data_IF_724645819256
#
_entry.id   IF_724645819256
#
_cell.length_a   1.000
_cell.length_b   1.000
_cell.length_c   1.000
_cell.angle_alpha   90.00
_cell.angle_beta   90.00
_cell.angle_gamma   90.00
#
_symmetry.space_group_name_H-M   'P 1'
#
loop_
_entity.id
_entity.type
_entity.pdbx_description
1 polymer ?
#
# COMPACT_ATOMS: atom_id res chain seq x y z
N UNK A 1 42.76 2.15 -50.02
CA UNK A 1 43.21 1.81 -48.80
C UNK A 1 42.64 2.30 -47.54
N UNK A 2 41.62 1.62 -46.55
CA UNK A 2 41.10 2.09 -45.56
C UNK A 2 42.18 2.96 -44.63
N UNK A 3 42.31 4.15 -44.25
CA UNK A 3 41.98 4.72 -42.87
C UNK A 3 41.72 4.32 -41.84
N UNK A 4 41.99 4.49 -40.87
CA UNK A 4 41.91 4.46 -39.40
C UNK A 4 42.82 4.88 -38.65
N UNK A 5 42.90 6.55 -37.67
CA UNK A 5 43.66 6.94 -36.76
C UNK A 5 42.74 6.33 -35.17
N UNK A 6 43.88 6.02 -34.58
CA UNK A 6 43.37 5.18 -33.28
C UNK A 6 42.96 6.38 -31.93
N UNK A 7 41.48 6.21 -31.62
CA UNK A 7 40.97 7.05 -31.22
C UNK A 7 40.56 6.50 -29.53
N UNK A 8 40.87 7.28 -29.00
CA UNK A 8 41.02 6.95 -27.14
C UNK A 8 39.76 6.49 -26.65
N UNK A 9 40.21 5.46 -25.62
CA UNK A 9 39.10 4.64 -24.96
C UNK A 9 38.12 5.26 -24.34
N UNK A 10 37.15 5.50 -24.72
CA UNK A 10 35.90 6.34 -24.35
C UNK A 10 35.67 5.40 -23.15
N UNK A 11 35.89 5.89 -21.83
CA UNK A 11 34.54 5.25 -20.71
C UNK A 11 33.35 5.23 -21.44
N UNK A 12 32.77 4.72 -21.13
CA UNK A 12 31.16 4.44 -21.77
C UNK A 12 30.56 5.57 -20.74
N UNK A 13 30.45 6.53 -20.50
CA UNK A 13 29.77 6.96 -19.55
C UNK A 13 28.01 6.80 -20.26
N UNK A 14 27.34 5.99 -19.44
CA UNK A 14 25.95 6.07 -19.98
C UNK A 14 25.11 7.25 -19.35
N UNK A 15 25.34 7.97 -20.06
CA UNK A 15 24.61 9.48 -19.30
C UNK A 15 23.23 9.81 -20.67
N UNK A 16 24.11 9.29 -21.66
CA UNK A 16 22.23 9.74 -22.54
C UNK A 16 21.47 8.64 -22.99
N UNK A 17 21.16 7.54 -22.71
CA UNK A 17 19.75 6.24 -22.91
C UNK A 17 18.66 7.31 -22.37
N UNK A 18 18.07 8.37 -23.15
CA UNK A 18 16.61 8.81 -22.78
C UNK A 18 16.37 7.91 -22.82
N UNK A 19 15.69 7.12 -21.67
CA UNK A 19 14.53 5.83 -21.45
C UNK A 19 13.25 7.18 -22.05
N UNK A 20 12.60 7.09 -22.48
CA UNK A 20 11.05 7.90 -22.41
C UNK A 20 10.57 6.98 -21.56
N UNK A 21 10.68 7.27 -20.30
CA UNK A 21 9.88 7.34 -19.13
C UNK A 21 8.59 7.72 -19.27
N UNK A 22 7.43 6.25 -19.96
CA UNK A 22 6.32 6.66 -20.07
C UNK A 22 5.73 6.68 -18.66
N UNK A 23 5.74 7.62 -18.31
CA UNK A 23 5.45 8.22 -16.85
C UNK A 23 3.63 7.90 -17.48
N UNK A 24 3.23 6.56 -17.44
CA UNK A 24 1.80 6.22 -17.01
C UNK A 24 1.89 6.55 -14.91
N UNK A 25 0.86 7.51 -15.01
CA UNK A 25 0.57 8.36 -13.88
C UNK A 25 -0.67 7.23 -13.53
N UNK A 26 -0.08 6.19 -12.81
CA UNK A 26 -0.86 5.19 -11.87
C UNK A 26 -1.64 6.30 -11.36
N UNK A 27 -2.99 6.26 -11.92
CA UNK A 27 -3.98 7.14 -10.49
C UNK A 27 -4.20 6.18 -9.49
N UNK A 28 -3.31 6.48 -8.00
CA UNK A 28 -3.76 5.56 -7.12
C UNK A 28 -5.17 5.94 -6.61
N UNK A 29 -6.04 4.70 -6.53
CA UNK A 29 -7.31 5.31 -5.80
C UNK A 29 -7.34 4.10 -4.38
N UNK A 30 -7.08 4.96 -3.28
CA UNK A 30 -6.88 4.65 -1.47
C UNK A 30 -8.22 5.19 -1.28
N UNK A 31 -9.08 4.46 -1.00
CA UNK A 31 -9.98 4.76 -0.28
C UNK A 31 -11.12 4.15 1.02
N UNK A 32 -11.66 5.13 1.92
CA UNK A 32 -12.24 4.15 2.80
C UNK A 32 -13.76 4.08 2.24
N UNK A 33 -13.79 2.73 2.61
CA UNK A 33 -14.92 1.11 2.04
C UNK A 33 -15.68 1.74 3.89
N UNK A 34 -16.95 1.93 3.27
CA UNK A 34 -18.02 1.39 4.98
C UNK A 34 -18.55 0.10 4.41
N UNK A 35 -18.90 -0.53 5.59
CA UNK A 35 -19.97 -1.45 5.62
C UNK A 35 -21.16 -1.48 7.01
N UNK A 36 -21.87 -1.63 6.80
CA UNK A 36 -22.91 -1.79 8.09
C UNK A 36 -23.12 -2.92 8.57
N UNK A 37 -22.57 -3.30 9.88
CA UNK A 37 -23.36 -4.90 10.62
C UNK A 37 -23.31 -4.50 11.60
N UNK A 38 -23.58 -6.18 12.36
CA UNK A 38 -23.63 -5.89 14.04
C UNK A 38 -21.87 -6.04 14.78
N UNK A 39 -21.28 -5.95 15.56
CA UNK A 39 -19.98 -5.94 16.20
C UNK A 39 -20.43 -6.92 16.65
N UNK A 40 -19.42 -8.02 17.03
CA UNK A 40 -19.39 -9.80 17.81
C UNK A 40 -18.23 -9.14 18.67
N UNK A 41 -17.96 -8.88 20.23
CA UNK A 41 -16.71 -9.09 20.62
C UNK A 41 -17.24 -10.57 22.32
N UNK A 42 -16.05 -11.51 22.39
CA UNK A 42 -16.88 -11.85 23.43
C UNK A 42 -18.12 -12.22 23.45
N UNK A 43 -18.92 -12.72 22.20
CA UNK A 43 -20.21 -13.51 22.65
C UNK A 43 -21.30 -11.97 22.67
N UNK A 44 -20.90 -11.49 22.82
CA UNK A 44 -21.73 -10.31 22.92
C UNK A 44 -21.95 -8.99 21.49
N UNK A 45 -23.23 -8.93 21.07
CA UNK A 45 -23.27 -8.69 19.98
C UNK A 45 -23.97 -6.24 20.62
N UNK A 46 -23.67 -6.09 19.49
CA UNK A 46 -24.19 -4.68 19.03
C UNK A 46 -25.49 -4.58 19.50
N UNK A 47 -26.23 -3.51 20.15
CA UNK A 47 -27.60 -3.06 20.11
C UNK A 47 -28.30 -2.79 19.29
N UNK A 48 -27.38 -2.17 18.03
CA UNK A 48 -27.70 -1.51 17.09
C UNK A 48 -26.27 -1.52 15.80
N UNK A 49 -26.87 -2.01 14.39
CA UNK A 49 -25.75 -2.35 13.33
C UNK A 49 -25.02 -0.82 13.67
N UNK A 50 -23.86 -1.07 13.26
CA UNK A 50 -22.56 -0.30 13.52
C UNK A 50 -21.80 -0.08 12.00
N UNK A 51 -21.41 1.18 11.83
CA UNK A 51 -20.51 1.00 10.35
C UNK A 51 -19.10 0.88 11.01
N UNK A 52 -18.57 -0.19 10.09
CA UNK A 52 -17.15 -0.36 10.02
C UNK A 52 -16.87 0.34 8.92
N UNK A 53 -15.32 0.45 9.22
CA UNK A 53 -14.53 1.32 7.71
C UNK A 53 -13.63 0.53 7.43
N UNK A 54 -12.82 0.29 6.07
CA UNK A 54 -11.60 -0.50 5.83
C UNK A 54 -11.26 0.23 4.57
N UNK A 55 -9.69 0.40 4.38
CA UNK A 55 -9.11 0.74 3.48
C UNK A 55 -9.11 0.21 2.05
N UNK A 56 -9.36 0.38 1.07
CA UNK A 56 -9.23 -0.14 0.28
C UNK A 56 -8.99 0.48 -1.74
N UNK A 57 -7.63 -0.77 -2.41
CA UNK A 57 -7.94 -0.26 -3.76
C UNK A 57 -6.38 -0.04 -4.16
N UNK A 58 -5.70 0.89 -5.15
CA UNK A 58 -4.61 0.51 -5.53
C UNK A 58 -3.73 1.50 -5.32
N UNK A 59 -2.49 1.19 -4.94
CA UNK A 59 -0.99 1.61 -4.69
C UNK A 59 -0.04 1.51 -5.98
N UNK A 60 0.53 2.40 -5.80
CA UNK A 60 1.86 2.26 -6.45
C UNK A 60 2.58 1.15 -6.48
N UNK A 61 3.20 0.20 -7.29
CA UNK A 61 4.57 -0.29 -7.59
C UNK A 61 5.36 -0.38 -8.66
N UNK A 62 6.65 -0.25 -8.78
CA UNK A 62 8.01 -0.44 -9.59
C UNK A 62 8.41 -1.49 -9.26
N UNK A 63 9.42 -2.09 -10.56
CA UNK A 63 10.52 -2.70 -10.62
C UNK A 63 11.31 -2.39 -11.29
N UNK A 64 13.15 -2.02 -11.10
CA UNK A 64 13.69 -1.46 -11.98
C UNK A 64 15.21 -2.04 -11.96
N UNK A 65 15.65 -2.63 -12.80
CA UNK A 65 16.82 -2.46 -13.23
C UNK A 65 17.43 -2.06 -12.68
N UNK A 66 18.74 -1.96 -12.03
CA UNK A 66 19.81 -0.78 -11.68
C UNK A 66 21.26 -1.27 -12.13
N UNK A 67 21.66 -0.97 -13.34
CA UNK A 67 23.16 -1.43 -14.01
C UNK A 67 24.52 -1.51 -13.00
N UNK A 68 23.80 -0.06 -12.20
CA UNK A 68 24.94 0.64 -11.27
C UNK A 68 25.34 -0.60 -10.11
N UNK A 69 24.31 -0.89 -9.56
CA UNK A 69 23.92 -1.95 -8.50
C UNK A 69 24.31 -3.07 -9.24
N UNK A 70 23.76 -3.66 -10.21
CA UNK A 70 23.37 -5.00 -10.18
C UNK A 70 22.65 -5.94 -9.94
N UNK A 71 21.19 -5.06 -10.21
CA UNK A 71 19.93 -5.66 -8.68
C UNK A 71 19.03 -5.10 -8.90
N UNK A 72 17.68 -5.46 -8.68
CA UNK A 72 16.53 -5.14 -9.04
C UNK A 72 16.02 -3.64 -7.76
N UNK A 73 15.57 -2.95 -8.44
CA UNK A 73 15.16 -1.74 -7.55
C UNK A 73 13.25 -1.82 -7.45
N UNK A 74 13.43 -2.10 -6.18
CA UNK A 74 11.36 -1.84 -6.00
C UNK A 74 11.01 -1.26 -5.28
N UNK A 75 10.08 -0.71 -5.65
CA UNK A 75 9.24 0.12 -4.92
C UNK A 75 7.81 -0.29 -4.82
N UNK A 76 7.44 -0.16 -3.48
CA UNK A 76 6.11 -0.92 -3.00
C UNK A 76 4.92 0.42 -2.11
N UNK A 77 4.18 0.60 -2.48
CA UNK A 77 3.07 1.16 -1.16
C UNK A 77 1.77 0.56 -1.77
N UNK A 78 1.07 0.58 -0.13
CA UNK A 78 0.48 -0.04 0.54
C UNK A 78 -0.90 0.92 0.57
N UNK A 79 -2.55 0.44 0.42
CA UNK A 79 -3.12 1.58 0.98
C UNK A 79 -3.63 1.11 2.39
N UNK A 80 -3.31 1.96 3.26
CA UNK A 80 -3.45 1.65 4.71
C UNK A 80 -4.23 3.53 4.94
N UNK A 81 -4.73 2.86 6.37
CA UNK A 81 -4.96 4.26 7.23
C UNK A 81 -4.11 4.98 7.46
N UNK A 82 -4.91 6.20 7.27
CA UNK A 82 -4.06 7.73 7.30
C UNK A 82 -4.44 8.52 8.87
N UNK A 83 -5.43 7.99 9.24
CA UNK A 83 -6.07 8.34 10.27
C UNK A 83 -7.26 7.73 10.98
N UNK A 84 -7.35 7.72 12.33
CA UNK A 84 -8.41 7.15 12.84
C UNK A 84 -9.18 7.61 13.88
N UNK A 85 -10.02 7.61 14.74
CA UNK A 85 -10.94 7.73 15.50
C UNK A 85 -11.64 6.55 16.43
N UNK A 86 -11.54 6.70 17.89
CA UNK A 86 -12.58 5.99 18.55
C UNK A 86 -14.12 6.23 18.96
N UNK A 87 -15.03 4.92 18.12
CA UNK A 87 -16.25 5.22 18.31
C UNK A 87 -16.54 4.37 19.58
N UNK A 88 -17.76 4.31 20.30
CA UNK A 88 -18.42 3.78 20.97
C UNK A 88 -19.90 3.52 20.87
N UNK A 89 -20.03 1.77 21.02
CA UNK A 89 -21.21 1.39 21.44
C UNK A 89 -21.63 0.79 22.29
N UNK A 90 -22.88 0.68 22.58
CA UNK A 90 -23.62 -0.66 23.96
C UNK A 90 -23.71 -2.09 22.86
N UNK A 91 -23.04 -2.74 23.72
CA UNK A 91 -22.96 -3.94 23.45
C UNK A 91 -24.53 -4.61 24.49
N UNK A 92 -24.83 -5.86 23.99
CA UNK A 92 -25.73 -6.70 24.97
C UNK A 92 -25.37 -8.07 24.89
N UNK A 93 -24.58 -8.98 25.83
CA UNK A 93 -24.47 -9.95 26.02
C UNK A 93 -25.28 -11.10 26.42
N UNK A 94 -25.12 -12.42 26.18
CA UNK A 94 -26.02 -13.48 26.50
C UNK A 94 -26.51 -13.30 27.72
N UNK A 95 -25.74 -12.87 28.96
CA UNK A 95 -26.41 -12.41 30.77
C UNK A 95 -27.23 -11.84 30.66
N UNK A 96 -27.98 -10.61 29.70
CA UNK A 96 -28.54 -10.00 29.68
C UNK A 96 -27.99 -8.24 29.75
N UNK A 97 -26.33 -8.57 30.31
CA UNK A 97 -25.68 -7.30 30.58
C UNK A 97 -25.30 -6.61 29.64
N UNK A 98 -25.13 -5.25 29.87
CA UNK A 98 -24.91 -4.14 28.93
C UNK A 98 -23.69 -3.58 29.41
N UNK A 99 -22.67 -3.45 28.07
CA UNK A 99 -21.68 -3.10 28.10
C UNK A 99 -20.58 -1.96 27.07
N UNK A 100 -20.18 -0.97 27.04
CA UNK A 100 -20.27 -0.19 26.31
C UNK A 100 -18.51 -0.78 25.34
N UNK A 101 -18.31 -0.63 24.20
CA UNK A 101 -17.53 -1.30 23.28
C UNK A 101 -16.91 -0.25 22.39
N UNK A 102 -15.75 0.35 22.92
CA UNK A 102 -14.84 1.32 22.14
C UNK A 102 -14.07 -0.10 21.00
N UNK A 103 -14.36 0.34 19.29
CA UNK A 103 -14.00 0.27 18.56
C UNK A 103 -12.87 1.28 17.44
N UNK A 104 -12.23 1.06 16.58
CA UNK A 104 -11.19 1.79 16.33
C UNK A 104 -11.68 2.16 14.91
N UNK A 105 -11.86 3.34 14.03
CA UNK A 105 -12.69 3.39 12.92
C UNK A 105 -11.70 4.45 11.86
N UNK A 106 -11.53 4.06 10.75
CA UNK A 106 -10.82 4.42 9.32
C UNK A 106 -11.29 5.86 9.04
N UNK A 107 -11.01 7.11 9.45
CA UNK A 107 -11.64 8.19 8.79
C UNK A 107 -10.85 8.79 7.63
N UNK A 108 -9.27 7.90 7.15
CA UNK A 108 -8.75 8.08 5.93
C UNK A 108 -7.90 7.08 5.25
N UNK A 109 -8.23 6.95 4.23
CA UNK A 109 -6.64 6.11 3.87
C UNK A 109 -6.15 7.07 2.93
N UNK A 110 -5.03 6.49 2.41
CA UNK A 110 -3.50 6.38 1.81
C UNK A 110 -2.79 5.64 1.06
N UNK A 111 -2.03 5.71 0.32
CA UNK A 111 -0.73 5.21 0.09
C UNK A 111 0.44 5.47 0.88
N UNK A 112 0.93 4.15 1.54
CA UNK A 112 1.77 4.35 2.40
C UNK A 112 3.13 3.31 1.73
N UNK A 113 4.06 3.66 1.92
CA UNK A 113 5.29 3.38 0.74
C UNK A 113 6.07 2.16 2.15
N UNK A 114 5.56 0.68 1.12
CA UNK A 114 6.19 -0.19 2.24
C UNK A 114 7.19 -1.02 1.46
N UNK A 115 8.06 -2.17 2.07
CA UNK A 115 8.66 -3.11 1.95
C UNK A 115 8.37 -4.22 1.05
N UNK A 116 8.97 -3.92 -0.54
CA UNK A 116 8.18 -5.28 -0.82
C UNK A 116 9.09 -6.47 -0.75
N UNK A 117 8.18 -7.68 -0.06
CA UNK A 117 8.71 -8.98 0.71
C UNK A 117 9.87 -9.69 -0.16
N UNK A 118 10.37 -9.48 0.35
CA UNK A 118 11.61 -10.40 -0.73
C UNK A 118 11.85 -11.59 -0.73
N UNK A 119 10.71 -12.85 -0.24
CA UNK A 119 10.87 -13.82 0.03
C UNK A 119 9.82 -15.04 0.33
N UNK A 120 9.08 -14.50 -1.01
CA UNK A 120 8.01 -15.75 -1.73
C UNK A 120 8.39 -15.56 -3.26
N UNK A 121 9.39 -15.86 -3.46
CA UNK A 121 10.30 -17.00 -4.86
C UNK A 121 10.43 -18.00 -3.96
N UNK A 122 9.53 -18.89 -3.91
CA UNK A 122 9.51 -20.67 -4.30
C UNK A 122 9.78 -20.58 -5.34
N UNK A 123 10.59 -20.83 -6.08
CA UNK A 123 10.90 -21.74 -7.44
C UNK A 123 10.10 -23.14 -7.60
#
# INVERSE_FOLDING_TARGET
MLSYSKGETHHFKMSSLTLSTSTGTLISHCDVKNTTTYLEVNNCRSSVPVEISACGGSCGTSSMYSAEKNTLMHSCSCCQEMSTSERKVEMVCPDGKKIMQSYIYIDKCGCHDSECDKNNHLD
#
